data_IF_147894412289
#
_entry.id   IF_147894412289
#
_cell.length_a   1.000
_cell.length_b   1.000
_cell.length_c   1.000
_cell.angle_alpha   90.00
_cell.angle_beta   90.00
_cell.angle_gamma   90.00
#
_symmetry.space_group_name_H-M   'P 1'
#
loop_
_entity.id
_entity.type
_entity.pdbx_description
1 polymer ?
#
# COMPACT_ATOMS: atom_id res chain seq x y z
N UNK A 1 -28.19 58.75 0.94
CA UNK A 1 -27.56 57.75 0.34
C UNK A 1 -26.82 57.04 1.71
N UNK A 2 -27.15 55.84 1.92
CA UNK A 2 -26.24 54.90 2.21
C UNK A 2 -25.47 53.75 1.91
N UNK A 3 -24.00 54.18 2.13
CA UNK A 3 -23.38 53.28 1.36
C UNK A 3 -23.66 51.73 2.04
N UNK A 4 -23.71 50.80 1.17
CA UNK A 4 -23.71 48.95 1.51
C UNK A 4 -22.39 48.20 1.43
N UNK A 5 -22.24 48.38 2.30
CA UNK A 5 -20.00 48.04 1.91
C UNK A 5 -20.83 45.98 1.91
N UNK A 6 -20.72 45.09 0.76
CA UNK A 6 -21.10 44.16 0.92
C UNK A 6 -19.49 43.64 1.66
N UNK A 7 -19.65 42.82 2.55
CA UNK A 7 -18.31 42.27 2.92
C UNK A 7 -18.18 40.89 2.10
N UNK A 8 -17.05 40.51 0.93
CA UNK A 8 -16.90 39.32 0.67
C UNK A 8 -16.63 38.55 1.05
N UNK A 9 -17.05 37.12 2.04
CA UNK A 9 -17.19 36.44 2.73
C UNK A 9 -16.11 35.36 2.19
N UNK A 10 -14.76 35.38 1.42
CA UNK A 10 -14.11 34.34 1.51
C UNK A 10 -14.06 33.43 2.51
N UNK A 11 -15.41 31.93 1.96
CA UNK A 11 -15.14 30.72 2.78
C UNK A 11 -14.21 30.20 1.83
N UNK A 12 -12.83 29.51 2.45
CA UNK A 12 -12.17 28.83 1.92
C UNK A 12 -12.39 27.48 1.31
N UNK A 13 -12.65 27.38 0.50
CA UNK A 13 -13.09 25.92 0.03
C UNK A 13 -11.84 24.77 0.34
N UNK A 14 -11.64 24.31 1.31
CA UNK A 14 -10.98 23.71 1.76
C UNK A 14 -11.02 22.49 0.82
N UNK A 15 -10.12 22.39 -0.13
CA UNK A 15 -10.54 21.31 -0.73
C UNK A 15 -10.00 19.74 -0.33
N UNK A 16 -10.58 18.99 0.58
CA UNK A 16 -10.45 17.79 0.93
C UNK A 16 -9.38 17.08 -0.07
N UNK A 17 -8.32 16.28 0.08
CA UNK A 17 -7.72 15.38 -0.56
C UNK A 17 -8.19 13.99 -0.55
N UNK A 18 -9.51 13.15 -1.49
CA UNK A 18 -9.93 12.41 -1.24
C UNK A 18 -8.69 11.45 -1.52
N UNK A 19 -9.15 10.28 -1.37
CA UNK A 19 -8.24 9.08 -2.03
C UNK A 19 -8.51 8.64 -3.43
N UNK A 20 -7.70 8.22 -4.48
CA UNK A 20 -7.99 8.07 -5.64
C UNK A 20 -9.09 7.11 -5.73
N UNK A 21 -10.05 7.29 -6.87
CA UNK A 21 -11.01 6.45 -7.25
C UNK A 21 -10.76 5.50 -7.67
N UNK A 22 -11.33 4.10 -6.94
CA UNK A 22 -11.30 2.82 -7.60
C UNK A 22 -10.88 2.77 -9.00
N UNK A 23 -10.25 1.38 -9.65
CA UNK A 23 -10.55 1.22 -11.40
C UNK A 23 -11.44 0.68 -11.37
N UNK A 24 -11.80 0.82 -12.73
CA UNK A 24 -13.37 0.43 -13.60
C UNK A 24 -12.52 -1.36 -13.79
N UNK A 25 -11.86 -1.79 -14.09
CA UNK A 25 -11.46 -3.43 -13.88
C UNK A 25 -9.57 -3.83 -13.36
N UNK A 26 -9.25 -4.92 -13.23
CA UNK A 26 -7.58 -5.20 -12.95
C UNK A 26 -7.28 -5.01 -14.08
N UNK A 27 -5.58 -4.35 -14.09
CA UNK A 27 -5.11 -4.19 -15.52
C UNK A 27 -4.02 -5.30 -14.80
N UNK A 28 -4.18 -6.20 -16.11
CA UNK A 28 -3.58 -7.21 -16.56
C UNK A 28 -2.24 -6.78 -17.34
N UNK A 29 -1.09 -7.20 -16.80
CA UNK A 29 0.35 -7.42 -17.29
C UNK A 29 0.25 -7.92 -18.46
N UNK A 30 0.72 -7.52 -19.52
CA UNK A 30 1.28 -8.20 -20.90
C UNK A 30 1.43 -9.27 -20.15
N UNK A 31 1.25 -10.06 -21.50
CA UNK A 31 2.19 -11.65 -21.49
C UNK A 31 3.49 -11.79 -21.94
N UNK A 32 4.24 -10.93 -21.50
CA UNK A 32 5.92 -10.71 -22.04
C UNK A 32 6.89 -10.64 -21.09
N UNK A 33 7.98 -11.42 -20.85
CA UNK A 33 9.16 -11.30 -20.04
C UNK A 33 9.33 -9.78 -19.12
N UNK A 34 9.29 -9.15 -20.28
CA UNK A 34 9.65 -7.55 -19.79
C UNK A 34 8.92 -7.01 -18.59
N UNK A 35 7.54 -7.81 -18.25
CA UNK A 35 6.80 -7.23 -17.35
C UNK A 35 6.81 -8.05 -16.14
N UNK A 36 6.45 -9.33 -16.53
CA UNK A 36 6.27 -10.45 -15.49
C UNK A 36 6.54 -11.31 -15.90
N UNK A 37 7.60 -12.61 -15.00
CA UNK A 37 7.69 -13.92 -14.91
C UNK A 37 6.45 -14.84 -15.04
N UNK A 38 5.44 -14.54 -14.73
CA UNK A 38 3.70 -15.39 -14.83
C UNK A 38 3.29 -14.84 -15.81
N UNK A 39 3.16 -16.06 -16.93
CA UNK A 39 2.90 -16.29 -18.02
C UNK A 39 0.91 -16.02 -17.95
N UNK A 40 0.61 -15.80 -16.97
CA UNK A 40 -1.03 -15.15 -16.98
C UNK A 40 -0.39 -13.46 -16.55
N UNK A 41 -0.16 -13.31 -17.08
CA UNK A 41 -0.43 -11.50 -16.85
C UNK A 41 -0.26 -11.04 -14.40
N UNK A 42 -0.07 -11.75 -13.98
CA UNK A 42 0.07 -11.60 -12.41
C UNK A 42 1.43 -10.96 -12.24
N UNK A 43 1.24 -10.06 -11.54
CA UNK A 43 2.69 -9.51 -10.91
C UNK A 43 3.33 -10.41 -10.50
N UNK A 44 4.37 -11.04 -10.75
CA UNK A 44 5.64 -12.26 -10.29
C UNK A 44 6.74 -11.38 -11.15
N UNK A 45 7.78 -10.77 -9.86
CA UNK A 45 8.54 -10.03 -10.65
C UNK A 45 9.65 -10.82 -10.10
N UNK A 46 11.07 -11.18 -11.14
CA UNK A 46 12.46 -11.33 -10.69
C UNK A 46 13.39 -10.18 -10.81
N UNK A 47 13.16 -9.11 -11.63
CA UNK A 47 13.93 -8.08 -11.69
C UNK A 47 13.36 -7.10 -11.79
N UNK A 48 14.43 -5.67 -11.61
CA UNK A 48 13.78 -4.36 -11.36
C UNK A 48 13.15 -3.67 -12.76
N UNK A 49 13.49 -3.93 -13.91
CA UNK A 49 13.24 -3.84 -14.68
C UNK A 49 11.62 -4.11 -14.99
N UNK A 50 11.46 -5.34 -14.18
CA UNK A 50 10.19 -6.07 -14.79
C UNK A 50 9.43 -4.92 -13.72
N UNK A 51 9.31 -4.61 -12.53
CA UNK A 51 8.93 -3.81 -11.65
C UNK A 51 8.77 -2.44 -12.42
N UNK A 52 9.57 -1.71 -12.97
CA UNK A 52 9.58 -0.55 -13.16
C UNK A 52 8.85 -0.73 -14.55
N UNK A 53 8.44 -1.66 -15.68
CA UNK A 53 7.98 -1.95 -16.94
C UNK A 53 6.30 -1.99 -16.24
N UNK A 54 6.38 -2.99 -15.38
CA UNK A 54 4.66 -2.90 -15.03
C UNK A 54 3.91 -1.96 -14.32
N UNK A 55 4.99 -1.39 -13.42
CA UNK A 55 4.28 -0.30 -12.99
C UNK A 55 3.90 1.03 -13.98
N UNK A 56 4.47 1.39 -14.72
CA UNK A 56 4.64 2.23 -15.70
C UNK A 56 3.52 1.78 -16.52
N UNK A 57 3.32 0.87 -17.10
CA UNK A 57 2.33 0.43 -18.22
C UNK A 57 1.08 0.54 -17.03
N UNK A 58 1.15 -0.25 -16.02
CA UNK A 58 -0.30 0.49 -15.26
C UNK A 58 -0.84 1.63 -14.83
N UNK A 59 0.50 2.70 -14.52
CA UNK A 59 0.18 3.96 -14.92
C UNK A 59 -0.59 4.24 -16.17
N UNK A 60 -0.09 4.15 -17.28
CA UNK A 60 -0.86 4.19 -18.31
C UNK A 60 -1.86 3.92 -18.59
N UNK A 61 -2.22 2.69 -18.01
CA UNK A 61 -3.52 2.03 -18.29
C UNK A 61 -4.75 2.77 -17.16
N UNK A 62 -4.12 3.05 -16.20
CA UNK A 62 -5.31 3.53 -14.69
C UNK A 62 -5.61 5.07 -15.71
N UNK A 63 -4.74 5.97 -16.43
CA UNK A 63 -4.82 7.37 -17.04
C UNK A 63 -5.94 7.00 -17.68
N UNK A 64 -5.73 5.75 -19.02
CA UNK A 64 -7.20 5.54 -19.56
C UNK A 64 -8.13 4.86 -19.49
N UNK A 65 -8.00 4.10 -18.15
CA UNK A 65 -9.39 3.77 -17.59
C UNK A 65 -10.01 5.61 -16.84
N UNK A 66 -9.85 5.91 -15.95
CA UNK A 66 -9.86 6.98 -15.54
C UNK A 66 -9.97 8.34 -16.21
N UNK A 67 -9.71 8.67 -17.39
CA UNK A 67 -9.69 9.88 -18.26
C UNK A 67 -9.15 10.60 -17.64
N UNK A 68 -7.90 10.41 -16.76
CA UNK A 68 -6.35 11.10 -17.01
C UNK A 68 -5.47 11.60 -18.38
N UNK A 69 -5.54 12.66 -17.85
CA UNK A 69 -4.16 13.16 -19.20
C UNK A 69 -3.35 12.54 -19.45
N UNK A 70 -2.56 12.25 -20.29
CA UNK A 70 -1.76 11.06 -21.12
C UNK A 70 -0.22 11.40 -20.35
N UNK A 71 0.30 10.87 -19.67
CA UNK A 71 1.55 10.96 -18.80
C UNK A 71 1.22 12.01 -17.40
N UNK A 72 -0.29 12.36 -17.07
CA UNK A 72 -0.10 12.70 -15.55
C UNK A 72 0.21 11.94 -14.28
N UNK A 73 0.61 10.75 -14.42
CA UNK A 73 0.92 9.86 -13.13
C UNK A 73 2.41 9.86 -13.74
N UNK A 74 3.15 10.09 -14.46
CA UNK A 74 5.03 10.37 -14.72
C UNK A 74 5.36 8.68 -15.06
N UNK A 75 6.88 8.88 -14.90
CA UNK A 75 7.27 7.59 -14.76
C UNK A 75 8.38 6.98 -13.45
N UNK A 76 7.79 5.99 -13.03
CA UNK A 76 8.66 5.22 -11.87
C UNK A 76 10.19 5.02 -12.34
N UNK A 77 10.87 5.66 -11.36
CA UNK A 77 12.15 5.61 -11.22
C UNK A 77 12.69 4.87 -9.79
N UNK A 78 13.69 3.93 -9.64
CA UNK A 78 14.70 3.81 -9.08
C UNK A 78 15.85 3.98 -8.52
N UNK A 79 16.59 4.39 -7.56
CA UNK A 79 17.58 4.63 -7.40
C UNK A 79 18.63 3.55 -7.87
N UNK A 80 19.88 3.52 -7.63
CA UNK A 80 20.90 2.62 -8.33
C UNK A 80 20.87 1.23 -7.43
N UNK A 81 20.96 1.40 -5.96
CA UNK A 81 20.82 0.29 -4.84
C UNK A 81 19.16 -0.36 -4.99
N UNK A 82 18.55 0.26 -5.43
CA UNK A 82 17.11 -0.10 -5.05
C UNK A 82 17.11 -1.72 -4.14
N UNK A 83 17.48 -2.77 -5.41
CA UNK A 83 17.09 -4.21 -5.00
C UNK A 83 18.69 -4.18 -3.44
N UNK A 84 19.25 -3.68 -3.11
CA UNK A 84 20.04 -3.61 -2.41
C UNK A 84 19.35 -3.18 -0.72
N UNK A 85 18.27 -2.19 -0.88
CA UNK A 85 17.35 -2.06 0.23
C UNK A 85 16.54 -3.20 0.69
N UNK A 86 16.59 -2.91 1.92
CA UNK A 86 15.87 -3.94 2.73
C UNK A 86 14.06 -3.96 1.74
N UNK A 87 13.38 -4.75 2.12
CA UNK A 87 11.99 -5.29 1.61
C UNK A 87 10.78 -4.35 2.29
N UNK A 88 10.76 -3.71 3.57
CA UNK A 88 10.60 -2.49 3.88
C UNK A 88 10.46 -1.06 3.78
N UNK A 89 11.93 -0.82 3.05
CA UNK A 89 12.28 0.47 2.69
C UNK A 89 11.96 0.48 1.02
N UNK A 90 12.27 -0.51 0.12
CA UNK A 90 11.63 -0.67 -1.09
C UNK A 90 10.29 -0.17 -1.26
N UNK A 91 9.21 -0.95 -0.27
CA UNK A 91 7.91 -0.70 0.17
C UNK A 91 7.09 0.65 -0.09
N UNK A 92 8.32 1.50 0.88
CA UNK A 92 8.22 2.54 1.57
C UNK A 92 8.85 3.96 0.19
N UNK A 93 9.41 3.50 -0.63
CA UNK A 93 10.06 4.20 -1.60
C UNK A 93 9.09 3.96 -2.88
N UNK A 94 8.77 2.72 -2.69
CA UNK A 94 7.46 2.55 -3.74
C UNK A 94 5.80 3.12 -3.98
N UNK A 95 5.67 3.03 -2.87
CA UNK A 95 4.58 3.83 -1.98
C UNK A 95 4.85 5.00 -2.02
N UNK A 96 5.57 5.78 -1.72
CA UNK A 96 5.57 6.99 -1.85
C UNK A 96 6.03 7.43 -3.42
N UNK A 97 6.40 6.87 -3.95
CA UNK A 97 6.40 6.69 -5.75
C UNK A 97 4.64 7.04 -6.19
N UNK A 98 4.33 6.01 -6.06
CA UNK A 98 2.84 5.88 -5.68
C UNK A 98 1.87 7.20 -5.33
N UNK A 99 1.96 7.18 -4.18
CA UNK A 99 1.47 8.83 -3.55
C UNK A 99 2.01 10.00 -4.45
N UNK A 100 3.24 10.31 -4.56
CA UNK A 100 3.33 11.16 -5.04
C UNK A 100 2.73 11.66 -6.57
N UNK A 101 2.78 10.44 -7.67
CA UNK A 101 2.52 10.68 -8.74
C UNK A 101 1.40 10.83 -9.13
N UNK A 102 0.64 11.17 -7.87
CA UNK A 102 -1.15 11.45 -7.94
C UNK A 102 -1.43 12.41 -7.00
N UNK A 103 -0.31 13.32 -6.63
CA UNK A 103 -0.34 14.47 -6.61
C UNK A 103 -1.16 15.61 -7.58
N UNK A 104 -2.20 16.36 -7.12
CA UNK A 104 -2.43 17.09 -8.15
C UNK A 104 -3.25 16.49 -9.21
N UNK A 105 -3.20 15.66 -9.17
CA UNK A 105 -4.64 14.63 -10.34
C UNK A 105 -6.02 14.58 -9.70
N UNK A 106 -7.25 15.23 -10.38
CA UNK A 106 -8.20 15.53 -9.65
C UNK A 106 -9.13 14.09 -10.21
N UNK A 107 -9.49 13.24 -9.31
CA UNK A 107 -10.42 11.93 -9.76
C UNK A 107 -11.88 12.09 -9.82
N UNK A 108 -12.03 13.63 -9.68
CA UNK A 108 -13.41 14.24 -9.80
C UNK A 108 -14.19 14.61 -8.44
N UNK A 109 -13.26 14.42 -7.53
CA UNK A 109 -13.52 15.06 -5.98
C UNK A 109 -12.55 16.25 -5.70
N UNK A 110 -11.83 16.52 -6.52
CA UNK A 110 -10.63 17.72 -6.42
C UNK A 110 -9.14 17.30 -6.36
N UNK A 111 -8.60 18.03 -6.19
CA UNK A 111 -6.49 17.31 -6.25
C UNK A 111 -6.43 16.95 -5.04
N UNK A 112 -6.01 15.84 -4.69
CA UNK A 112 -5.13 15.62 -3.51
C UNK A 112 -3.81 16.25 -3.33
N UNK A 113 -3.25 16.14 -2.29
CA UNK A 113 -1.90 16.73 -1.79
C UNK A 113 -1.00 15.55 -2.25
N UNK A 114 -1.20 14.35 -2.52
CA UNK A 114 0.01 12.99 -2.70
C UNK A 114 1.36 13.43 -2.16
N UNK A 115 1.10 13.70 -0.77
CA UNK A 115 2.04 13.81 0.23
C UNK A 115 2.62 11.78 0.28
N UNK A 116 3.85 12.14 -0.01
CA UNK A 116 4.36 11.12 0.70
C UNK A 116 4.32 10.50 2.25
N UNK A 117 4.30 9.26 2.76
CA UNK A 117 4.58 8.37 3.92
C UNK A 117 5.97 9.21 4.90
N UNK A 118 6.03 9.59 6.02
CA UNK A 118 7.27 9.89 6.17
C UNK A 118 8.91 9.40 6.66
N UNK A 119 8.22 7.67 7.21
CA UNK A 119 8.95 6.83 7.58
C UNK A 119 8.80 5.31 7.39
N UNK A 120 9.48 4.42 7.70
CA UNK A 120 8.78 3.57 8.27
C UNK A 120 8.95 3.74 9.98
N UNK A 121 8.29 3.16 10.86
CA UNK A 121 8.41 2.84 12.35
C UNK A 121 8.46 1.77 12.86
N UNK A 122 9.56 1.52 13.41
CA UNK A 122 9.94 0.18 13.98
C UNK A 122 8.92 -0.16 14.73
N UNK A 123 7.73 -0.14 15.94
CA UNK A 123 6.94 -1.03 16.33
C UNK A 123 5.80 -1.11 15.39
N UNK A 124 5.92 -0.06 14.57
CA UNK A 124 4.73 -0.95 13.38
C UNK A 124 5.31 -2.10 12.10
N UNK A 125 6.51 -1.84 12.16
CA UNK A 125 7.26 -2.67 11.32
C UNK A 125 7.09 -4.26 12.61
N UNK A 126 7.50 -4.11 13.77
CA UNK A 126 7.00 -5.36 14.60
C UNK A 126 5.60 -5.51 14.56
N UNK A 127 4.31 -5.16 15.12
CA UNK A 127 3.35 -5.37 14.58
C UNK A 127 3.03 -6.14 13.45
N UNK A 128 3.61 -5.52 12.14
CA UNK A 128 3.26 -6.46 10.47
C UNK A 128 3.55 -7.32 10.90
N UNK A 129 5.12 -7.63 11.79
CA UNK A 129 5.69 -8.76 11.11
C UNK A 129 5.22 -9.78 12.16
N UNK A 130 4.33 -9.45 13.13
CA UNK A 130 3.30 -10.27 14.10
C UNK A 130 2.32 -11.04 13.46
N UNK A 131 1.75 -10.05 12.96
CA UNK A 131 0.83 -10.53 12.27
C UNK A 131 1.11 -11.13 11.00
N UNK A 132 2.27 -11.17 10.23
CA UNK A 132 2.55 -11.69 8.94
C UNK A 132 2.76 -13.75 9.81
N UNK A 133 3.62 -13.20 10.49
CA UNK A 133 3.79 -14.71 11.31
C UNK A 133 2.68 -15.27 11.82
N UNK A 134 1.74 -14.30 12.51
CA UNK A 134 0.43 -15.37 13.16
C UNK A 134 -0.05 -16.14 12.05
N UNK A 135 -0.30 -15.73 10.80
CA UNK A 135 -1.12 -15.80 9.92
C UNK A 135 -0.27 -17.40 9.21
N UNK A 136 1.09 -17.19 9.22
CA UNK A 136 1.84 -18.18 8.49
C UNK A 136 1.65 -19.50 9.68
N UNK A 137 1.95 -19.22 11.28
CA UNK A 137 2.03 -20.10 12.17
C UNK A 137 0.76 -20.62 12.11
N UNK A 138 -0.35 -19.94 12.56
CA UNK A 138 -1.61 -21.04 12.46
C UNK A 138 -2.51 -21.04 11.40
N UNK A 139 -1.83 -20.90 10.33
CA UNK A 139 -2.53 -21.62 8.77
C UNK A 139 -4.02 -20.74 8.18
N UNK A 140 -4.12 -19.85 8.59
CA UNK A 140 -5.38 -18.71 8.25
C UNK A 140 -4.57 -17.20 7.53
N UNK A 141 -5.56 -16.57 6.44
CA UNK A 141 -4.71 -15.55 6.25
C UNK A 141 -6.39 -14.44 6.45
N UNK A 142 -5.64 -13.81 7.24
CA UNK A 142 -6.96 -12.25 7.09
C UNK A 142 -6.70 -11.35 8.09
N UNK A 143 -7.30 -10.07 8.08
CA UNK A 143 -7.28 -9.26 9.22
C UNK A 143 -7.12 -9.05 10.57
N UNK A 144 -8.23 -10.15 11.21
CA UNK A 144 -8.17 -10.70 12.42
C UNK A 144 -7.51 -11.85 12.78
N UNK A 145 -6.57 -11.62 13.85
CA UNK A 145 -5.62 -12.36 14.34
C UNK A 145 -6.18 -13.65 14.66
N UNK A 146 -5.55 -14.89 15.02
CA UNK A 146 -6.16 -16.15 15.13
C UNK A 146 -6.33 -15.78 17.43
N UNK A 147 -6.06 -15.00 17.82
CA UNK A 147 -6.85 -14.59 19.25
C UNK A 147 -7.93 -13.53 19.11
N UNK A 148 -8.38 -13.12 17.50
CA UNK A 148 -9.52 -12.66 17.80
C UNK A 148 -8.90 -11.06 17.30
N UNK A 149 -7.99 -10.71 17.41
CA UNK A 149 -7.35 -8.87 17.19
C UNK A 149 -7.47 -8.56 15.78
N UNK A 150 -7.95 -7.38 16.27
CA UNK A 150 -7.92 -6.18 15.05
C UNK A 150 -6.81 -5.96 14.75
N UNK A 151 -6.80 -4.83 13.82
CA UNK A 151 -5.58 -4.64 13.52
C UNK A 151 -5.51 -3.38 14.32
N UNK A 152 -6.37 -2.37 14.51
CA UNK A 152 -6.04 -1.09 15.62
C UNK A 152 -5.65 -1.78 17.03
N UNK A 153 -6.21 -3.00 17.25
CA UNK A 153 -6.31 -3.92 18.07
C UNK A 153 -4.60 -4.24 19.19
N UNK A 154 -4.17 -4.59 17.62
CA UNK A 154 -2.73 -5.01 17.66
C UNK A 154 -1.82 -3.55 17.43
N UNK A 155 -2.23 -2.30 16.57
CA UNK A 155 -1.34 -1.38 16.87
C UNK A 155 -1.68 -0.39 18.08
N UNK A 156 -2.35 -0.38 18.68
CA UNK A 156 -2.51 0.47 19.84
C UNK A 156 -2.02 -0.32 21.47
N UNK A 157 -1.65 -1.76 21.27
CA UNK A 157 -0.91 -2.59 22.50
C UNK A 157 0.30 -2.02 22.33
N UNK A 158 0.88 -1.45 21.18
CA UNK A 158 2.40 -0.60 21.47
C UNK A 158 2.39 0.54 21.63
N UNK A 159 2.76 0.68 23.08
CA UNK A 159 2.88 1.88 24.35
C UNK A 159 3.02 3.32 23.32
N UNK A 160 4.22 3.11 22.59
CA UNK A 160 3.96 4.26 20.88
C UNK A 160 2.92 4.42 20.83
N UNK A 161 1.82 3.81 19.99
CA UNK A 161 0.52 4.11 19.66
C UNK A 161 -0.30 4.25 20.33
N UNK A 162 -0.56 4.38 21.93
CA UNK A 162 -1.18 4.11 22.93
C UNK A 162 -1.83 5.60 23.27
N UNK A 163 -3.30 5.62 23.79
CA UNK A 163 -3.79 6.62 24.03
C UNK A 163 -4.54 7.90 23.10
N UNK A 164 -3.23 9.04 23.13
CA UNK A 164 -3.22 10.47 22.03
C UNK A 164 -2.30 10.09 20.84
N UNK A 165 -1.67 9.34 20.79
CA UNK A 165 -0.27 8.82 20.27
C UNK A 165 -0.54 8.21 18.96
N UNK A 166 -2.28 7.74 18.78
CA UNK A 166 -2.52 7.54 17.32
C UNK A 166 -4.01 8.25 16.76
N UNK A 167 -3.94 8.26 15.21
CA UNK A 167 -5.07 9.01 14.85
C UNK A 167 -5.84 8.17 14.33
N UNK A 168 -7.02 8.56 14.36
CA UNK A 168 -7.90 7.15 13.51
C UNK A 168 -7.97 7.24 11.98
N UNK A 169 -7.58 6.17 11.65
CA UNK A 169 -7.71 6.13 10.40
C UNK A 169 -9.06 4.79 9.71
N UNK A 170 -10.04 5.38 9.23
CA UNK A 170 -10.82 4.36 8.19
C UNK A 170 -10.03 3.21 7.96
N UNK A 171 -8.51 3.50 7.37
CA UNK A 171 -7.96 1.99 7.11
C UNK A 171 -6.25 2.08 7.20
N UNK A 172 -5.97 0.73 7.84
CA UNK A 172 -4.88 0.93 8.67
C UNK A 172 -4.39 -0.23 8.04
N UNK A 173 -4.21 -1.59 7.37
CA UNK A 173 -3.61 -2.58 7.54
C UNK A 173 -4.54 -2.94 5.48
N UNK A 174 -2.98 -3.87 4.69
CA UNK A 174 -3.14 -4.02 3.74
C UNK A 174 -2.39 -5.76 3.89
N UNK A 175 -3.23 -6.92 3.29
CA UNK A 175 -2.79 -8.10 3.23
C UNK A 175 -2.48 -8.51 2.41
N UNK A 176 -1.30 -9.54 1.78
CA UNK A 176 -1.43 -10.47 0.56
C UNK A 176 -1.18 -12.25 1.10
N UNK A 177 -1.02 -12.44 -0.24
CA UNK A 177 -0.18 -13.68 0.18
C UNK A 177 0.06 -14.20 -1.21
N UNK A 178 1.15 -14.90 -1.87
CA UNK A 178 1.68 -15.41 -2.54
C UNK A 178 1.98 -16.56 -2.32
N UNK A 179 1.53 -17.38 -3.13
CA UNK A 179 1.19 -19.15 -3.24
C UNK A 179 2.24 -19.78 -4.20
N UNK A 180 3.03 -20.37 -4.30
CA UNK A 180 4.26 -20.71 -5.11
C UNK A 180 4.02 -22.51 -4.87
N UNK A 181 4.00 -23.05 -6.19
CA UNK A 181 4.35 -24.19 -6.43
C UNK A 181 5.48 -24.85 -6.99
N UNK A 182 5.79 -26.05 -6.66
CA UNK A 182 6.89 -26.35 -7.02
C UNK A 182 7.17 -28.28 -7.27
N UNK A 183 7.65 -28.47 -8.20
CA UNK A 183 7.48 -30.25 -8.64
C UNK A 183 9.29 -30.71 -8.19
N UNK A 184 10.02 -29.51 -7.74
CA UNK A 184 11.40 -29.59 -7.95
C UNK A 184 12.25 -29.05 -6.10
N UNK A 185 12.88 -30.12 -5.82
CA UNK A 185 13.29 -29.48 -4.25
C UNK A 185 14.95 -29.50 -4.74
N UNK A 186 15.54 -27.81 -3.68
CA UNK A 186 14.87 -27.11 -2.86
C UNK A 186 14.76 -25.59 -3.63
N UNK A 187 13.51 -24.89 -3.55
CA UNK A 187 14.09 -23.99 -4.46
C UNK A 187 12.30 -23.00 -3.81
N UNK A 188 12.32 -22.94 -2.70
CA UNK A 188 11.33 -22.13 -1.73
C UNK A 188 11.64 -21.10 -1.16
N UNK A 189 12.59 -19.97 -1.73
CA UNK A 189 13.07 -18.75 -1.03
C UNK A 189 11.85 -17.62 -1.47
N UNK A 190 12.12 -16.83 -0.97
CA UNK A 190 11.07 -15.47 -0.55
C UNK A 190 11.32 -14.68 -1.91
N UNK A 191 10.45 -14.52 -2.76
CA UNK A 191 10.52 -13.60 -4.06
C UNK A 191 11.29 -12.11 -4.07
N UNK A 192 12.28 -12.05 -4.35
CA UNK A 192 13.09 -10.71 -3.80
C UNK A 192 12.08 -9.36 -4.00
N UNK A 193 10.92 -9.43 -4.84
CA UNK A 193 10.45 -8.14 -5.35
C UNK A 193 9.01 -8.57 -4.64
N UNK A 194 9.17 -9.13 -3.39
CA UNK A 194 7.25 -9.45 -3.01
C UNK A 194 6.55 -8.60 -2.65
N UNK A 195 7.24 -7.49 -1.75
CA UNK A 195 6.36 -6.17 -1.71
C UNK A 195 6.11 -5.60 -2.80
N UNK A 196 7.04 -5.66 -3.86
CA UNK A 196 6.31 -5.10 -5.41
C UNK A 196 5.27 -5.81 -5.70
N UNK A 197 4.99 -6.75 -6.27
CA UNK A 197 4.18 -7.66 -5.99
C UNK A 197 2.57 -7.52 -5.28
N UNK A 198 2.60 -7.45 -3.66
CA UNK A 198 1.58 -7.25 -3.26
C UNK A 198 1.33 -5.53 -3.48
N UNK A 199 2.04 -4.57 -3.62
CA UNK A 199 1.67 -3.29 -4.19
C UNK A 199 1.19 -3.41 -5.14
N UNK A 200 1.56 -4.15 -6.32
CA UNK A 200 0.99 -3.82 -7.63
C UNK A 200 -0.58 -4.42 -7.69
N UNK A 201 -0.50 -5.53 -6.66
CA UNK A 201 -1.81 -6.35 -6.75
C UNK A 201 -2.86 -5.30 -6.20
N UNK A 202 -2.24 -4.80 -4.69
CA UNK A 202 -3.42 -3.70 -4.18
C UNK A 202 -3.58 -2.65 -5.01
N UNK A 203 -2.91 -1.76 -6.02
CA UNK A 203 -2.99 -0.68 -6.39
C UNK A 203 -4.10 -0.94 -8.07
N UNK A 204 -3.32 -2.44 -8.84
CA UNK A 204 -3.77 -2.68 -9.88
C UNK A 204 -4.21 -3.30 -10.00
N UNK A 205 -4.68 -4.51 -9.28
CA UNK A 205 -5.25 -6.22 -9.64
C UNK A 205 -6.54 -6.08 -8.69
N UNK A 206 -6.85 -4.61 -7.96
CA UNK A 206 -7.95 -5.22 -6.97
C UNK A 206 -9.60 -4.64 -7.67
N UNK A 207 -9.90 -4.56 -8.42
CA UNK A 207 -10.80 -4.06 -8.44
C UNK A 207 -11.68 -4.95 -9.11
N UNK A 208 -11.83 -6.15 -8.75
CA UNK A 208 -12.97 -7.58 -8.63
C UNK A 208 -12.99 -7.70 -7.26
N UNK A 209 -12.24 -7.74 -6.44
CA UNK A 209 -12.82 -7.50 -4.93
C UNK A 209 -13.07 -5.46 -4.02
N UNK A 210 -12.10 -4.98 -4.63
CA UNK A 210 -12.20 -4.00 -4.29
C UNK A 210 -12.57 -3.53 -3.03
N UNK A 211 -12.11 -4.29 -1.85
CA UNK A 211 -12.14 -4.77 -0.34
C UNK A 211 -11.20 -3.15 -0.03
N UNK A 212 -10.41 -2.60 -0.79
CA UNK A 212 -9.94 -1.12 -0.53
C UNK A 212 -8.50 -0.68 -0.40
N UNK A 213 -7.93 -1.53 -0.22
CA UNK A 213 -6.49 -1.87 -0.81
C UNK A 213 -5.99 -1.16 -1.03
N UNK A 214 -6.48 -0.66 -2.58
CA UNK A 214 -5.73 0.81 -3.39
C UNK A 214 -6.21 1.90 -2.57
N UNK A 215 -7.00 2.14 -2.20
CA UNK A 215 -7.37 3.38 -1.24
C UNK A 215 -6.34 2.79 -0.24
N UNK A 216 -6.26 2.27 0.87
CA UNK A 216 -5.38 2.07 2.16
C UNK A 216 -4.16 2.50 1.47
N UNK A 217 -3.71 2.51 0.71
CA UNK A 217 -2.27 3.00 -0.35
C UNK A 217 -2.03 4.54 -0.54
N UNK A 218 -3.28 4.98 -0.58
CA UNK A 218 -3.23 6.21 -1.67
C UNK A 218 -4.10 7.35 -0.53
N UNK A 219 -4.52 7.06 0.23
CA UNK A 219 -5.79 7.64 1.37
C UNK A 219 -4.46 8.68 2.07
N UNK A 220 -5.07 9.76 1.60
CA UNK A 220 -4.53 10.99 2.25
C UNK A 220 -5.51 11.62 3.39
N UNK A 221 -6.40 12.88 2.90
CA UNK A 221 -7.15 13.58 4.22
C UNK A 221 -8.55 12.26 4.49
N UNK A 222 -8.83 12.07 3.27
CA UNK A 222 -10.36 11.25 3.06
C UNK A 222 -10.00 9.95 2.44
N UNK A 223 -10.78 8.84 2.98
CA UNK A 223 -10.84 7.31 2.14
C UNK A 223 -11.67 7.68 1.28
N UNK A 224 -12.14 6.94 0.10
CA UNK A 224 -13.12 7.20 -1.19
C UNK A 224 -14.30 7.08 -1.09
N UNK A 225 -14.78 6.55 0.37
CA UNK A 225 -15.94 6.54 0.87
C UNK A 225 -16.51 7.54 1.93
N UNK A 226 -15.25 8.50 2.45
CA UNK A 226 -15.25 9.94 3.07
C UNK A 226 -15.13 9.62 4.59
N UNK A 227 -14.71 8.44 5.07
CA UNK A 227 -13.74 8.00 6.20
C UNK A 227 -12.37 8.64 6.43
N UNK A 228 -11.92 8.93 7.15
CA UNK A 228 -11.10 9.71 8.15
C UNK A 228 -9.77 9.09 7.28
N UNK A 229 -8.78 10.07 7.01
CA UNK A 229 -7.22 9.61 6.39
C UNK A 229 -6.41 10.29 7.75
N UNK A 230 -5.23 10.73 6.99
CA UNK A 230 -4.37 11.88 7.43
C UNK A 230 -4.72 12.84 8.00
N UNK A 231 -4.41 13.23 9.35
CA UNK A 231 -4.35 15.10 9.39
C UNK A 231 -3.24 15.35 9.11
N UNK A 232 -2.23 15.41 8.37
CA UNK A 232 -1.22 15.94 8.02
C UNK A 232 -0.77 17.25 9.18
N UNK A 233 -0.32 17.12 10.41
CA UNK A 233 -0.06 17.58 11.36
C UNK A 233 1.38 17.38 12.18
N UNK A 234 1.72 16.00 11.19
CA UNK A 234 3.23 15.37 11.83
C UNK A 234 4.60 15.46 10.75
N UNK A 235 5.59 15.70 10.93
CA UNK A 235 6.38 15.77 10.06
C UNK A 235 6.63 17.11 9.09
N UNK A 236 7.48 17.12 8.52
CA UNK A 236 7.89 17.86 7.36
C UNK A 236 6.24 18.21 6.62
N UNK A 237 6.20 19.94 6.15
CA UNK A 237 5.18 19.83 5.44
C UNK A 237 4.69 19.45 4.26
N UNK A 238 5.80 18.38 3.65
CA UNK A 238 5.82 17.36 2.90
C UNK A 238 5.77 16.02 2.72
N UNK A 239 5.28 15.39 4.01
CA UNK A 239 5.13 14.31 4.06
C UNK A 239 4.14 14.15 5.10
N UNK A 240 3.28 13.03 5.53
CA UNK A 240 2.48 12.53 6.67
C UNK A 240 2.29 10.96 6.44
N UNK A 241 2.12 10.19 7.93
CA UNK A 241 2.39 9.08 8.16
C UNK A 241 3.35 7.87 8.75
N UNK A 242 2.93 6.95 9.00
CA UNK A 242 4.06 6.06 8.73
C UNK A 242 3.61 4.46 8.37
N UNK A 243 4.56 4.32 7.76
CA UNK A 243 4.24 2.58 7.44
C UNK A 243 5.01 1.31 8.31
N UNK A 244 4.58 0.41 8.44
CA UNK A 244 5.53 -0.91 9.09
C UNK A 244 4.82 -1.76 7.82
N UNK A 245 6.48 -2.73 7.76
CA UNK A 245 5.97 -3.62 6.97
C UNK A 245 6.61 -5.21 7.28
N UNK A 246 5.87 -6.39 7.75
CA UNK A 246 5.69 -7.81 7.91
C UNK A 246 5.93 -8.93 6.91
N UNK A 247 7.00 -9.38 6.90
CA UNK A 247 7.03 -10.43 6.20
C UNK A 247 7.10 -12.51 6.25
N UNK A 248 6.32 -13.20 5.87
CA UNK A 248 6.24 -14.26 6.47
C UNK A 248 6.51 -15.48 5.56
N UNK A 249 6.78 -16.31 5.62
CA UNK A 249 7.08 -17.59 5.01
C UNK A 249 6.61 -19.00 5.68
N UNK A 250 5.71 -20.34 4.90
CA UNK A 250 5.71 -21.21 5.53
C UNK A 250 5.25 -22.06 4.52
N UNK A 251 6.47 -23.40 4.48
CA UNK A 251 5.82 -24.72 3.89
C UNK A 251 4.72 -24.96 3.89
N UNK A 252 4.21 -26.01 3.35
CA UNK A 252 3.18 -26.57 3.12
C UNK A 252 1.77 -25.33 3.84
N UNK A 253 1.73 -24.14 3.72
CA UNK A 253 1.05 -23.47 4.06
C UNK A 253 -0.42 -23.38 3.45
N UNK A 254 -1.61 -23.92 4.86
CA UNK A 254 -3.11 -24.53 4.33
C UNK A 254 -4.09 -23.50 3.51
N UNK A 255 -3.62 -22.03 3.57
CA UNK A 255 -4.49 -21.18 2.74
C UNK A 255 -3.94 -21.11 0.94
N UNK A 256 -3.15 -21.85 0.95
CA UNK A 256 -2.64 -22.13 -0.35
C UNK A 256 -3.37 -23.37 -0.79
N UNK A 257 -4.03 -23.47 -2.45
CA UNK A 257 -4.63 -24.81 -2.43
C UNK A 257 -3.44 -25.92 -2.62
N UNK A 258 -3.81 -27.35 -2.41
CA UNK A 258 -3.05 -28.40 -2.37
C UNK A 258 -3.07 -28.46 -3.84
N UNK A 259 -1.98 -28.92 -4.54
CA UNK A 259 -2.00 -29.46 -6.10
C UNK A 259 -1.01 -31.30 -5.93
N UNK A 260 -2.08 -31.99 -6.24
CA UNK A 260 -0.98 -33.28 -6.25
C UNK A 260 0.44 -33.42 -6.74
N UNK A 261 1.50 -33.97 -6.51
CA UNK A 261 2.62 -33.83 -6.84
C UNK A 261 3.62 -32.29 -7.12
N UNK A 262 3.20 -31.18 -6.14
CA UNK A 262 3.58 -30.10 -6.02
C UNK A 262 4.34 -30.04 -4.41
N UNK A 263 5.36 -29.90 -4.58
CA UNK A 263 5.48 -28.83 -2.88
C UNK A 263 4.45 -27.30 -2.96
N UNK A 264 4.16 -26.70 -1.85
CA UNK A 264 4.11 -25.19 -1.88
C UNK A 264 3.82 -24.62 -0.93
N UNK A 265 4.36 -23.35 -1.00
CA UNK A 265 4.93 -22.25 -0.51
C UNK A 265 4.39 -21.55 -0.12
N UNK A 266 3.99 -20.67 1.01
CA UNK A 266 2.97 -19.55 1.35
C UNK A 266 3.67 -18.36 1.56
N UNK A 267 4.12 -17.06 0.93
CA UNK A 267 4.43 -16.01 1.49
C UNK A 267 3.21 -15.10 2.05
N UNK A 268 3.43 -14.33 2.80
CA UNK A 268 2.69 -13.48 3.41
C UNK A 268 3.46 -12.24 3.70
N UNK A 269 2.66 -10.63 2.94
CA UNK A 269 2.64 -9.75 3.22
C UNK A 269 1.70 -9.15 4.46
N UNK A 270 2.67 -8.18 5.33
CA UNK A 270 1.28 -7.34 5.65
C UNK A 270 1.84 -5.56 5.64
N UNK A 271 1.14 -4.58 5.22
CA UNK A 271 1.41 -3.41 5.16
C UNK A 271 0.48 -2.92 6.40
N UNK A 272 1.24 -2.20 7.45
CA UNK A 272 0.08 -1.38 8.40
C UNK A 272 0.46 0.28 8.10
N UNK A 273 -0.39 1.30 8.49
CA UNK A 273 -0.72 2.76 8.29
C UNK A 273 -1.04 3.20 9.63
N UNK A 274 -0.40 4.26 9.47
CA UNK A 274 -0.72 5.08 11.09
C UNK A 274 -0.72 6.27 10.67
N UNK A 275 -1.38 7.34 11.48
CA UNK A 275 -1.90 8.64 11.29
C UNK A 275 -0.87 9.16 12.94
N UNK A 276 0.33 9.57 13.22
CA UNK A 276 1.03 9.46 14.14
C UNK A 276 0.46 10.92 14.17
N UNK A 277 0.21 11.08 15.41
CA UNK A 277 -0.25 12.22 16.24
C UNK A 277 0.82 13.75 16.27
N UNK A 278 0.91 14.77 15.89
CA UNK A 278 2.04 16.30 16.01
C UNK A 278 2.99 15.85 17.32
N UNK A 279 2.72 15.13 18.79
CA UNK A 279 3.25 15.77 19.76
C UNK A 279 3.83 14.48 20.14
N UNK A 280 3.80 13.55 19.75
CA UNK A 280 4.07 12.25 20.19
C UNK A 280 5.57 11.85 19.63
N UNK A 281 6.65 10.66 20.41
CA UNK A 281 7.44 10.39 20.09
C UNK A 281 7.12 9.28 19.49
N UNK A 282 8.34 9.05 18.10
CA UNK A 282 8.04 7.96 17.53
C UNK A 282 10.40 7.26 17.26
N UNK A 283 9.58 5.71 16.93
CA UNK A 283 11.27 5.44 16.37
C UNK A 283 10.92 5.19 14.96
N UNK A 284 12.22 5.85 14.22
CA UNK A 284 12.42 5.73 12.85
C UNK A 284 13.65 4.66 12.67
N UNK A 285 13.72 3.64 11.96
CA UNK A 285 15.24 3.11 11.91
C UNK A 285 15.95 3.68 11.04
#
# INVERSE_FOLDING_TARGET
>A
MRSFICLLLFIPCFAFGQAPKNLKADIKLPKDPAYTAAPNGFPVFDTESQVLNAFNFARRQEEKQLKLPVNSLGTLSFPENYQQLPAAQRALLLTNQERTARAKVDYGAGKGPGLPLEALETHLNEVAQAHATDMATHDFFGHTSHNGRTTLQRINAQAVFSGKCYEFMSRAENIYMFCYYSSEKPALQMPVFITEQAIFSWLYQDATVAWGHRETLLIQDKDASGGTGFHNDRGSAGSEGFLGVGLSTKVDYSPCAKFPGYQRVGHVVVMNFVDPAANCSYTLP
#
